data_IF_829045889054
#
_entry.id   IF_829045889054
#
_cell.length_a   1.000
_cell.length_b   1.000
_cell.length_c   1.000
_cell.angle_alpha   90.00
_cell.angle_beta   90.00
_cell.angle_gamma   90.00
#
_symmetry.space_group_name_H-M   'P 1'
#
loop_
_entity.id
_entity.type
_entity.pdbx_description
1 polymer ?
#
# COMPACT_ATOMS: atom_id res chain seq x y z
N UNK A 1 -34.75 16.03 17.65
CA UNK A 1 -33.39 14.46 17.09
C UNK A 1 -33.48 15.09 15.62
N UNK A 2 -34.51 15.12 14.51
CA UNK A 2 -34.15 15.15 13.47
C UNK A 2 -34.22 17.10 13.27
N UNK A 3 -34.59 17.30 14.05
CA UNK A 3 -34.67 19.03 13.71
C UNK A 3 -33.23 19.71 14.37
N UNK A 4 -32.58 18.63 15.24
CA UNK A 4 -30.91 19.40 15.35
C UNK A 4 -30.27 18.67 14.68
N UNK A 5 -30.13 18.11 13.74
CA UNK A 5 -29.42 17.67 12.35
C UNK A 5 -30.16 19.15 11.33
N UNK A 6 -30.95 18.85 11.68
CA UNK A 6 -31.72 20.24 10.23
C UNK A 6 -30.41 21.52 10.11
N UNK A 7 -29.92 22.32 11.23
CA UNK A 7 -29.23 23.18 11.30
C UNK A 7 -28.09 23.12 10.99
N UNK A 8 -27.56 21.85 10.36
CA UNK A 8 -26.05 21.22 10.24
C UNK A 8 -25.90 20.97 8.54
N UNK A 9 -26.97 20.90 8.49
CA UNK A 9 -26.85 20.32 6.79
C UNK A 9 -28.35 20.20 6.16
N UNK A 10 -27.37 21.44 5.15
CA UNK A 10 -28.60 22.27 4.14
C UNK A 10 -29.60 21.92 3.25
N UNK A 11 -30.54 22.09 2.82
CA UNK A 11 -32.02 21.96 2.52
C UNK A 11 -31.86 20.61 1.71
N UNK A 12 -30.96 19.86 0.65
CA UNK A 12 -30.97 18.80 -0.37
C UNK A 12 -30.66 17.73 0.31
N UNK A 13 -29.83 17.83 1.33
CA UNK A 13 -30.17 16.24 2.05
C UNK A 13 -31.47 16.17 2.87
N UNK A 14 -32.42 16.97 3.03
CA UNK A 14 -33.42 16.82 3.54
C UNK A 14 -34.53 16.33 2.30
N UNK A 15 -34.50 16.76 1.27
CA UNK A 15 -35.24 16.07 0.45
C UNK A 15 -34.70 14.32 0.30
N UNK A 16 -33.29 14.36 -0.21
CA UNK A 16 -32.74 12.51 0.06
C UNK A 16 -33.28 12.18 0.96
N UNK A 17 -33.19 12.26 2.22
CA UNK A 17 -33.72 11.40 3.34
C UNK A 17 -35.35 11.14 3.44
N UNK A 18 -36.37 12.04 2.53
CA UNK A 18 -38.13 11.58 2.20
C UNK A 18 -37.82 10.78 1.33
N UNK A 19 -36.84 11.17 0.13
CA UNK A 19 -37.07 10.14 -0.94
C UNK A 19 -36.50 8.90 -0.71
N UNK A 20 -35.72 8.49 -0.42
CA UNK A 20 -35.18 7.30 0.47
C UNK A 20 -36.29 6.66 1.52
N UNK A 21 -36.71 6.85 2.33
CA UNK A 21 -37.70 6.81 3.07
C UNK A 21 -38.91 5.99 2.77
N UNK A 22 -39.66 6.28 1.58
CA UNK A 22 -41.34 6.15 1.16
C UNK A 22 -40.72 4.67 0.57
N UNK A 23 -40.13 4.71 -0.45
CA UNK A 23 -39.81 3.57 -1.15
C UNK A 23 -38.85 2.27 -1.76
N UNK A 24 -37.99 1.68 -0.42
CA UNK A 24 -37.35 1.10 -0.24
C UNK A 24 -37.32 -0.35 0.82
N UNK A 25 -37.35 -1.31 0.09
CA UNK A 25 -37.14 -2.58 0.90
C UNK A 25 -36.26 -2.68 2.21
N UNK A 26 -36.58 -3.34 3.21
CA UNK A 26 -36.30 -3.19 4.69
C UNK A 26 -34.60 -3.45 4.27
N UNK A 27 -34.00 -4.21 3.02
CA UNK A 27 -32.27 -4.34 2.95
C UNK A 27 -31.52 -3.14 2.35
N UNK A 28 -32.30 -1.93 1.61
CA UNK A 28 -32.00 -1.15 1.06
C UNK A 28 -32.01 -0.24 2.72
N UNK A 29 -33.08 -0.32 3.27
CA UNK A 29 -32.78 0.42 4.43
C UNK A 29 -31.83 -0.03 5.45
N UNK A 30 -31.45 -1.20 5.67
CA UNK A 30 -30.46 -1.62 6.18
C UNK A 30 -29.01 -1.25 6.04
N UNK A 31 -28.97 -1.42 4.32
CA UNK A 31 -27.47 -0.37 3.49
C UNK A 31 -27.60 1.15 3.78
N UNK A 32 -28.51 1.04 3.64
CA UNK A 32 -28.53 3.20 4.15
C UNK A 32 -27.86 3.22 5.18
N UNK A 33 -28.88 2.57 6.10
CA UNK A 33 -28.23 2.90 8.17
C UNK A 33 -26.80 2.19 8.09
N UNK A 34 -26.11 1.32 7.23
CA UNK A 34 -25.19 0.96 7.58
C UNK A 34 -23.96 2.17 6.91
N UNK A 35 -24.28 2.49 5.76
CA UNK A 35 -23.62 3.42 5.02
C UNK A 35 -23.99 4.92 5.71
N UNK A 36 -24.90 5.74 6.11
CA UNK A 36 -25.00 6.63 7.16
C UNK A 36 -24.36 6.42 8.55
N UNK A 37 -24.41 5.04 9.04
CA UNK A 37 -23.62 4.82 10.30
C UNK A 37 -21.91 4.53 9.75
N UNK A 38 -21.54 4.55 8.76
CA UNK A 38 -20.54 4.61 8.18
C UNK A 38 -20.12 6.00 7.66
N UNK A 39 -20.89 6.77 7.30
CA UNK A 39 -20.64 7.73 6.62
C UNK A 39 -20.24 9.05 8.10
N UNK A 40 -21.61 8.71 9.08
CA UNK A 40 -21.55 9.59 10.66
C UNK A 40 -20.14 8.75 11.49
N UNK A 41 -19.89 8.06 10.92
CA UNK A 41 -18.27 6.83 12.29
C UNK A 41 -17.02 8.26 11.44
N UNK A 42 -17.47 7.98 9.61
CA UNK A 42 -16.56 8.50 8.48
C UNK A 42 -16.30 10.00 8.51
N UNK A 43 -17.37 11.14 8.69
CA UNK A 43 -17.40 12.39 8.73
C UNK A 43 -16.32 12.96 9.52
N UNK A 44 -16.30 12.57 10.87
CA UNK A 44 -15.36 13.43 11.93
C UNK A 44 -13.91 13.18 11.50
N UNK A 45 -13.88 12.10 10.86
CA UNK A 45 -12.06 12.15 10.61
C UNK A 45 -11.29 12.63 8.98
N UNK A 46 -12.34 12.64 8.40
CA UNK A 46 -11.69 13.18 6.89
C UNK A 46 -11.49 14.90 7.09
N UNK A 47 -12.24 15.38 7.69
CA UNK A 47 -12.34 17.43 7.86
C UNK A 47 -11.24 17.64 9.54
N UNK A 48 -10.33 17.15 9.87
CA UNK A 48 -9.61 17.04 10.97
C UNK A 48 -8.32 17.12 10.32
N UNK A 49 -8.21 17.80 9.71
CA UNK A 49 -6.84 18.26 9.10
C UNK A 49 -6.06 19.61 10.08
N UNK A 50 -6.99 19.95 10.87
CA UNK A 50 -6.93 21.28 11.97
C UNK A 50 -6.33 20.53 13.22
N UNK A 51 -6.91 19.70 14.15
CA UNK A 51 -6.49 19.46 15.60
C UNK A 51 -6.15 17.75 15.28
N UNK A 52 -5.09 16.87 15.37
CA UNK A 52 -4.58 15.66 14.79
C UNK A 52 -5.14 15.35 16.47
N UNK A 53 -4.68 16.23 17.59
CA UNK A 53 -4.62 15.48 18.88
C UNK A 53 -6.02 15.33 19.49
N UNK A 54 -7.01 16.22 18.95
CA UNK A 54 -8.55 15.87 19.43
C UNK A 54 -9.06 14.14 19.05
N UNK A 55 -8.98 13.88 17.74
CA UNK A 55 -8.92 12.73 16.85
C UNK A 55 -8.28 11.34 17.85
N UNK A 56 -7.15 11.60 18.00
CA UNK A 56 -6.44 10.60 19.46
C UNK A 56 -7.12 10.39 20.11
N UNK A 57 -7.74 11.56 21.07
CA UNK A 57 -8.13 11.20 22.16
C UNK A 57 -9.57 10.14 21.94
N UNK A 58 -10.09 11.37 20.96
CA UNK A 58 -11.39 10.52 20.91
C UNK A 58 -11.72 9.16 20.40
N UNK A 59 -10.59 8.69 19.29
CA UNK A 59 -10.51 7.28 19.32
C UNK A 59 -10.13 6.50 19.75
N UNK A 60 -9.74 7.03 21.28
CA UNK A 60 -8.63 6.39 22.25
C UNK A 60 -10.75 6.18 23.67
N UNK A 61 -11.45 7.16 23.39
CA UNK A 61 -12.30 7.02 24.00
C UNK A 61 -13.27 6.13 23.76
N UNK A 62 -13.37 6.14 22.18
CA UNK A 62 -13.99 5.16 21.61
C UNK A 62 -13.50 3.28 22.15
N UNK A 63 -12.19 3.60 21.77
CA UNK A 63 -11.54 2.26 22.05
C UNK A 63 -11.76 1.67 23.22
N UNK A 64 -11.76 2.43 24.60
CA UNK A 64 -11.73 1.88 25.89
C UNK A 64 -13.49 1.48 26.22
N UNK A 65 -14.61 2.34 25.62
CA UNK A 65 -15.75 1.36 25.11
C UNK A 65 -16.56 0.02 24.54
N UNK A 66 -15.16 -0.58 24.25
CA UNK A 66 -14.96 -1.97 23.34
C UNK A 66 -14.48 -3.36 24.54
N UNK A 67 -14.97 -4.25 23.82
CA UNK A 67 -14.54 -5.19 24.94
C UNK A 67 -13.25 -5.90 24.24
N UNK A 68 -11.96 -6.03 25.35
CA UNK A 68 -10.59 -6.20 24.87
C UNK A 68 -10.89 -7.35 23.64
N UNK A 69 -11.41 -8.42 23.64
CA UNK A 69 -11.46 -9.65 23.01
C UNK A 69 -11.91 -8.86 21.08
N UNK A 70 -12.29 -8.14 21.10
CA UNK A 70 -12.69 -7.15 19.58
C UNK A 70 -11.63 -7.00 18.86
N UNK A 71 -10.57 -7.74 18.91
CA UNK A 71 -9.35 -7.44 17.45
C UNK A 71 -9.42 -6.99 16.57
N UNK A 72 -10.83 -6.53 15.82
CA UNK A 72 -10.77 -5.99 14.50
C UNK A 72 -11.06 -4.65 14.35
N UNK A 73 -12.29 -4.47 15.21
CA UNK A 73 -12.74 -3.04 15.74
C UNK A 73 -11.70 -2.14 16.53
N UNK A 74 -10.62 -2.99 17.20
CA UNK A 74 -9.57 -2.26 17.84
C UNK A 74 -8.51 -2.10 16.63
N UNK A 75 -8.02 -2.85 15.75
CA UNK A 75 -7.52 -2.87 14.53
C UNK A 75 -7.79 -1.81 13.72
N UNK A 76 -8.98 -1.34 13.60
CA UNK A 76 -9.65 -0.50 12.36
C UNK A 76 -9.55 0.68 12.85
N UNK A 77 -9.95 0.94 14.41
CA UNK A 77 -9.99 2.37 14.97
C UNK A 77 -8.21 2.61 15.06
N UNK A 78 -7.24 2.02 15.42
CA UNK A 78 -5.87 2.59 15.34
C UNK A 78 -5.35 2.69 14.27
N UNK A 79 -5.53 2.03 13.70
CA UNK A 79 -5.33 2.30 12.07
C UNK A 79 -5.51 3.67 11.52
N UNK A 80 -6.62 3.82 11.85
CA UNK A 80 -7.22 5.61 11.31
C UNK A 80 -6.80 5.95 12.39
N UNK A 81 -6.51 6.15 13.18
CA UNK A 81 -5.51 6.87 14.09
C UNK A 81 -4.12 7.22 13.80
N UNK A 82 -3.64 6.11 13.08
CA UNK A 82 -2.21 6.02 13.09
C UNK A 82 -2.42 6.84 11.55
N UNK A 83 -3.35 6.66 10.60
CA UNK A 83 -2.78 7.52 9.13
C UNK A 83 -2.24 8.82 9.15
N UNK A 84 -2.96 9.91 10.32
CA UNK A 84 -2.47 10.99 10.00
C UNK A 84 -1.38 11.19 10.90
N UNK A 85 -1.30 10.67 11.50
CA UNK A 85 -0.15 11.01 12.88
C UNK A 85 1.20 10.36 12.97
N UNK A 86 0.93 8.68 12.39
CA UNK A 86 2.18 7.88 12.10
C UNK A 86 1.55 7.07 10.86
N UNK A 87 1.63 7.34 9.86
CA UNK A 87 0.91 6.60 8.05
C UNK A 87 1.58 5.37 8.30
N UNK A 88 1.19 3.95 8.75
CA UNK A 88 1.94 3.00 8.16
C UNK A 88 2.05 2.86 7.71
N UNK A 89 2.87 2.31 6.29
CA UNK A 89 3.52 2.33 5.32
C UNK A 89 2.48 1.48 4.36
N UNK A 90 1.32 2.40 4.34
CA UNK A 90 0.35 1.32 3.53
C UNK A 90 0.73 1.05 2.30
N UNK A 91 0.52 -0.48 2.18
CA UNK A 91 0.77 -1.01 0.90
C UNK A 91 -0.07 -0.18 -0.19
N UNK A 92 0.51 0.85 -0.42
CA UNK A 92 -0.25 1.76 -1.69
C UNK A 92 -1.10 0.79 -2.33
N UNK A 93 -2.22 1.85 -2.53
CA UNK A 93 -3.04 0.71 -3.32
C UNK A 93 -2.83 0.54 -4.54
N UNK A 94 -3.42 -0.68 -5.10
CA UNK A 94 -2.73 -1.34 -6.50
C UNK A 94 -2.18 -0.19 -7.42
N UNK A 95 -1.37 -0.04 -7.94
CA UNK A 95 -1.06 0.96 -9.36
C UNK A 95 -0.46 -0.02 -10.45
N UNK A 96 -0.94 0.69 -11.90
CA UNK A 96 -0.90 -0.13 -12.68
C UNK A 96 1.03 0.22 -12.99
N UNK A 97 0.97 -0.62 -13.97
CA UNK A 97 2.71 -0.79 -14.07
C UNK A 97 2.86 -1.37 -15.55
N UNK A 98 3.61 -0.58 -16.50
CA UNK A 98 4.03 -0.88 -17.65
C UNK A 98 5.11 -1.36 -17.79
N UNK A 99 5.87 -2.73 -18.21
CA UNK A 99 7.02 -2.92 -19.06
C UNK A 99 7.15 -2.81 -20.37
N UNK A 100 8.56 -2.16 -20.40
CA UNK A 100 8.67 -1.95 -21.85
C UNK A 100 10.18 -2.34 -21.95
N UNK A 101 10.77 -3.10 -23.22
CA UNK A 101 12.20 -3.63 -23.40
C UNK A 101 12.87 -1.84 -23.66
N UNK A 102 14.52 -1.75 -22.97
CA UNK A 102 15.33 -0.73 -23.92
C UNK A 102 15.49 -0.42 -25.18
N UNK A 103 15.09 0.12 -26.19
CA UNK A 103 14.61 -0.07 -27.56
C UNK A 103 15.49 -0.48 -28.15
N UNK A 104 16.68 -0.42 -28.48
CA UNK A 104 17.94 -1.47 -29.14
C UNK A 104 17.81 -2.44 -28.86
N UNK A 105 17.41 -3.23 -27.85
CA UNK A 105 18.26 -4.28 -26.62
C UNK A 105 16.54 -5.52 -27.27
N UNK A 106 15.77 -5.17 -28.02
CA UNK A 106 14.41 -5.62 -28.31
C UNK A 106 14.92 -6.94 -29.46
N UNK A 107 15.35 -6.63 -30.34
CA UNK A 107 16.36 -8.01 -31.30
C UNK A 107 17.15 -8.56 -30.64
N UNK A 108 18.31 -8.18 -29.39
CA UNK A 108 19.27 -9.06 -28.30
C UNK A 108 18.53 -10.16 -27.75
N UNK A 109 17.28 -9.22 -27.05
CA UNK A 109 16.09 -10.28 -26.14
C UNK A 109 15.44 -11.55 -27.08
N UNK A 110 15.07 -11.19 -27.79
CA UNK A 110 14.28 -11.65 -29.14
C UNK A 110 15.49 -12.93 -30.02
N UNK A 111 16.29 -13.10 -30.18
CA UNK A 111 17.10 -13.68 -30.49
C UNK A 111 17.20 -14.86 -29.42
N UNK A 112 17.89 -14.59 -28.34
CA UNK A 112 17.75 -15.12 -27.05
C UNK A 112 16.87 -16.36 -26.65
N UNK A 113 15.75 -15.75 -26.83
CA UNK A 113 14.64 -16.16 -26.53
C UNK A 113 14.19 -17.10 -27.37
N UNK A 114 13.82 -17.14 -29.10
CA UNK A 114 14.41 -18.01 -29.80
C UNK A 114 15.35 -18.92 -29.88
N UNK A 115 16.57 -18.49 -29.29
CA UNK A 115 17.55 -19.71 -29.00
C UNK A 115 17.31 -20.71 -28.01
N UNK A 116 16.83 -20.47 -26.85
CA UNK A 116 16.03 -21.18 -26.09
C UNK A 116 15.18 -22.42 -26.23
N UNK A 117 13.63 -20.86 -27.00
CA UNK A 117 12.92 -21.83 -27.59
C UNK A 117 12.81 -22.96 -28.64
N UNK A 118 14.49 -23.10 -29.49
CA UNK A 118 14.80 -23.56 -30.37
C UNK A 118 15.73 -24.92 -29.59
N UNK A 119 16.54 -24.21 -28.50
CA UNK A 119 16.19 -25.55 -27.31
C UNK A 119 15.55 -26.56 -27.15
N UNK A 120 14.69 -25.89 -26.34
CA UNK A 120 13.15 -26.72 -26.08
C UNK A 120 12.79 -27.81 -27.40
N UNK A 121 12.60 -27.10 -28.07
CA UNK A 121 12.18 -27.89 -29.79
C UNK A 121 13.63 -28.62 -30.67
N UNK A 122 14.63 -28.49 -30.15
CA UNK A 122 15.91 -29.17 -30.41
C UNK A 122 15.36 -30.97 -29.53
N UNK A 123 15.22 -30.67 -28.19
CA UNK A 123 14.84 -31.61 -27.42
C UNK A 123 13.28 -32.05 -27.93
N UNK A 124 12.22 -31.99 -28.48
CA UNK A 124 10.96 -32.22 -28.83
C UNK A 124 10.90 -32.00 -30.20
N UNK A 125 11.23 -33.00 -30.98
CA UNK A 125 11.25 -32.90 -32.47
C UNK A 125 9.99 -32.10 -33.24
N UNK A 126 9.49 -31.55 -33.48
CA UNK A 126 8.67 -30.69 -33.86
C UNK A 126 8.91 -29.38 -34.60
N UNK A 127 8.16 -29.42 -35.93
CA UNK A 127 8.16 -28.11 -36.87
C UNK A 127 7.75 -27.03 -36.44
N UNK A 128 7.75 -25.77 -36.08
CA UNK A 128 6.84 -24.39 -36.06
C UNK A 128 6.40 -23.89 -37.76
N UNK A 129 5.56 -23.64 -37.03
CA UNK A 129 4.69 -22.91 -38.81
C UNK A 129 4.69 -21.07 -38.21
N UNK A 130 4.52 -20.87 -39.71
CA UNK A 130 4.71 -19.13 -39.74
C UNK A 130 3.83 -18.24 -38.86
N UNK A 131 2.67 -19.36 -37.84
CA UNK A 131 1.97 -18.56 -38.02
C UNK A 131 2.45 -18.20 -36.38
N UNK A 132 3.11 -19.19 -35.90
CA UNK A 132 3.62 -18.78 -34.44
C UNK A 132 4.38 -17.71 -33.96
N UNK A 133 5.32 -17.54 -35.00
CA UNK A 133 6.17 -15.89 -35.25
C UNK A 133 5.23 -14.36 -34.78
N UNK A 134 4.03 -14.43 -35.59
CA UNK A 134 3.07 -13.56 -34.96
C UNK A 134 2.49 -13.48 -33.85
N UNK A 135 2.56 -14.55 -32.86
CA UNK A 135 2.47 -14.69 -31.55
C UNK A 135 3.63 -13.90 -30.44
N UNK A 136 4.72 -14.15 -30.83
CA UNK A 136 5.79 -13.66 -30.62
C UNK A 136 5.77 -11.84 -30.92
N UNK A 137 5.38 -11.38 -32.16
CA UNK A 137 5.80 -9.55 -31.70
C UNK A 137 4.56 -9.25 -31.05
N UNK A 138 3.16 -9.75 -30.52
CA UNK A 138 2.86 -9.74 -29.44
C UNK A 138 3.24 -9.28 -28.08
N UNK A 139 3.99 -10.27 -27.88
CA UNK A 139 4.56 -10.39 -26.77
C UNK A 139 5.83 -9.08 -26.21
N UNK A 140 6.26 -8.71 -27.36
CA UNK A 140 7.38 -7.52 -27.13
C UNK A 140 6.15 -6.04 -26.91
N UNK A 141 4.86 -5.79 -26.96
CA UNK A 141 4.16 -4.77 -26.76
C UNK A 141 4.47 -4.38 -24.96
N UNK A 142 4.16 -3.05 -24.69
CA UNK A 142 4.17 -2.78 -23.81
C UNK A 142 3.46 -3.58 -22.32
N UNK A 143 3.59 -4.52 -21.30
CA UNK A 143 2.90 -5.13 -20.62
C UNK A 143 2.34 -4.34 -19.58
N UNK A 144 0.74 -4.24 -19.68
CA UNK A 144 0.66 -3.44 -18.79
C UNK A 144 -0.25 -4.50 -17.24
N UNK A 145 0.74 -4.38 -16.38
CA UNK A 145 0.50 -5.16 -15.00
C UNK A 145 0.03 -4.82 -14.04
N UNK A 146 -0.39 -5.17 -12.99
CA UNK A 146 -1.26 -4.86 -11.65
C UNK A 146 0.40 -4.66 -10.26
N UNK A 147 0.51 -3.79 -9.57
CA UNK A 147 1.52 -3.74 -8.63
C UNK A 147 1.14 -5.15 -7.94
N UNK A 148 -0.12 -5.49 -7.51
CA UNK A 148 -0.55 -6.54 -6.79
C UNK A 148 -1.02 -8.27 -7.61
N UNK A 149 -0.16 -7.80 -8.36
CA UNK A 149 -0.01 -9.17 -9.63
C UNK A 149 0.82 -10.62 -8.39
N UNK A 150 0.00 -11.47 -8.48
CA UNK A 150 1.21 -12.56 -7.81
C UNK A 150 2.28 -13.30 -8.63
N UNK A 151 3.94 -12.51 -7.42
CA UNK A 151 5.14 -12.93 -7.92
C UNK A 151 5.86 -11.17 -8.55
N UNK A 152 4.72 -10.33 -8.46
CA UNK A 152 5.03 -9.24 -9.45
C UNK A 152 5.54 -8.35 -8.12
N UNK A 153 6.67 -8.22 -7.54
CA UNK A 153 6.96 -7.48 -6.30
C UNK A 153 7.13 -8.34 -4.83
N UNK A 154 7.02 -7.72 -3.46
CA UNK A 154 7.86 -6.62 -3.49
C UNK A 154 8.82 -5.75 -3.77
N UNK A 155 9.48 -6.50 -4.19
CA UNK A 155 11.08 -5.92 -4.54
C UNK A 155 11.26 -5.96 -6.01
N UNK A 156 12.03 -5.01 -6.06
CA UNK A 156 12.33 -5.05 -7.70
C UNK A 156 13.09 -6.14 -8.44
N UNK A 157 13.60 -6.76 -7.69
CA UNK A 157 13.74 -8.27 -7.76
C UNK A 157 12.93 -9.49 -8.11
N UNK A 158 11.70 -9.24 -7.37
CA UNK A 158 10.62 -10.28 -7.84
C UNK A 158 10.29 -9.71 -9.12
N UNK A 159 10.03 -8.57 -9.38
CA UNK A 159 9.79 -7.79 -10.70
C UNK A 159 10.96 -7.90 -12.34
N UNK A 160 12.30 -8.57 -11.77
CA UNK A 160 13.05 -9.31 -12.74
C UNK A 160 12.40 -10.39 -12.75
N UNK A 161 12.11 -11.46 -11.70
CA UNK A 161 12.01 -12.41 -11.63
C UNK A 161 11.22 -13.53 -12.35
N UNK A 162 9.69 -11.72 -12.19
CA UNK A 162 8.73 -12.21 -12.93
C UNK A 162 8.70 -12.24 -14.38
N UNK A 163 9.31 -11.19 -14.93
CA UNK A 163 10.19 -10.94 -16.18
C UNK A 163 10.86 -11.93 -16.98
N UNK A 164 11.70 -12.56 -16.38
CA UNK A 164 12.36 -13.57 -16.30
C UNK A 164 11.26 -14.83 -16.79
N UNK A 165 10.60 -15.63 -15.99
CA UNK A 165 9.70 -16.26 -15.74
C UNK A 165 8.53 -16.31 -17.33
N UNK A 166 7.72 -14.87 -16.97
CA UNK A 166 7.07 -14.72 -18.18
C UNK A 166 8.02 -14.74 -19.40
N UNK A 167 8.80 -14.35 -19.42
CA UNK A 167 9.78 -14.55 -21.26
C UNK A 167 10.25 -15.93 -21.32
N UNK A 168 10.69 -16.52 -20.27
CA UNK A 168 11.13 -17.48 -20.49
C UNK A 168 12.82 -17.70 -20.68
N UNK A 169 13.39 -16.59 -20.09
CA UNK A 169 14.84 -15.79 -19.87
C UNK A 169 15.67 -17.25 -19.08
N UNK A 170 16.47 -17.09 -19.41
CA UNK A 170 17.82 -18.06 -18.81
C UNK A 170 18.37 -17.38 -17.04
N UNK A 171 18.12 -17.92 -16.08
CA UNK A 171 18.49 -17.43 -14.47
C UNK A 171 19.76 -17.01 -14.51
N UNK A 172 20.15 -17.13 -15.44
CA UNK A 172 22.05 -17.08 -15.70
C UNK A 172 21.88 -15.13 -15.97
N UNK A 173 20.61 -14.69 -16.67
CA UNK A 173 20.65 -13.54 -17.02
C UNK A 173 20.55 -12.58 -16.16
N UNK A 174 21.36 -11.38 -15.91
CA UNK A 174 21.30 -9.93 -15.28
C UNK A 174 20.31 -8.82 -15.84
N UNK A 175 19.26 -9.21 -15.47
CA UNK A 175 18.67 -7.95 -15.99
C UNK A 175 18.55 -6.49 -15.45
N UNK A 176 18.36 -5.16 -15.49
CA UNK A 176 18.08 -4.00 -14.84
C UNK A 176 17.17 -3.76 -15.05
N UNK A 177 16.39 -2.55 -14.59
CA UNK A 177 15.02 -1.90 -14.08
C UNK A 177 15.49 -0.83 -14.25
N UNK A 178 15.32 0.42 -15.66
CA UNK A 178 15.24 1.73 -15.69
C UNK A 178 13.61 2.14 -15.01
N UNK A 179 13.55 3.19 -14.60
CA UNK A 179 12.66 3.78 -14.50
C UNK A 179 13.29 5.74 -14.07
N UNK A 180 12.30 6.24 -14.85
CA UNK A 180 12.77 7.89 -14.72
C UNK A 180 14.68 8.04 -14.89
N UNK A 181 14.73 7.43 -16.05
CA UNK A 181 16.44 7.27 -16.44
C UNK A 181 17.25 6.94 -15.03
N UNK A 182 17.05 6.17 -14.12
CA UNK A 182 17.58 5.89 -13.18
C UNK A 182 17.56 4.19 -12.88
N UNK A 183 18.78 3.82 -13.28
CA UNK A 183 18.64 2.50 -12.72
C UNK A 183 18.65 1.78 -11.43
N UNK A 184 17.43 0.56 -10.73
CA UNK A 184 16.84 0.83 -9.79
C UNK A 184 17.84 -0.51 -9.45
N UNK A 185 18.44 -0.65 -7.84
CA UNK A 185 18.82 -2.08 -7.63
C UNK A 185 17.71 -3.23 -7.12
N UNK A 186 18.10 -4.60 -7.26
CA UNK A 186 17.15 -5.14 -7.02
C UNK A 186 16.44 -5.13 -5.48
N UNK A 187 17.18 -4.99 -4.65
CA UNK A 187 16.52 -4.88 -3.16
C UNK A 187 15.62 -3.86 -2.93
N UNK A 188 15.36 -2.58 -3.93
CA UNK A 188 14.31 -1.35 -3.73
C UNK A 188 13.42 -2.01 -3.83
N UNK A 189 12.20 -1.65 -2.81
CA UNK A 189 10.69 -2.03 -2.74
C UNK A 189 9.77 -1.31 -4.03
N UNK A 190 9.67 -1.77 -4.93
CA UNK A 190 8.38 -1.42 -5.63
C UNK A 190 7.42 0.04 -5.26
N UNK A 191 6.97 -0.16 -4.72
CA UNK A 191 6.07 1.01 -3.67
C UNK A 191 6.85 2.24 -3.37
N UNK A 192 8.57 2.02 -2.95
CA UNK A 192 8.94 3.13 -2.65
C UNK A 192 9.04 3.69 -3.69
N UNK A 193 9.86 3.08 -5.25
CA UNK A 193 10.16 3.45 -6.43
C UNK A 193 9.29 4.45 -6.84
N UNK A 194 7.62 4.07 -6.52
CA UNK A 194 6.46 3.86 -7.23
C UNK A 194 6.38 5.70 -5.86
N UNK A 195 6.05 5.20 -5.07
CA UNK A 195 6.28 7.18 -4.29
C UNK A 195 7.09 8.24 -4.56
N UNK A 196 8.63 7.73 -4.65
CA UNK A 196 10.22 8.70 -4.36
C UNK A 196 10.22 8.85 -5.50
N UNK A 197 10.21 7.53 -7.08
CA UNK A 197 10.79 8.39 -7.99
C UNK A 197 9.29 8.70 -8.70
N UNK A 198 8.85 7.43 -9.29
CA UNK A 198 7.69 7.93 -10.29
C UNK A 198 6.83 9.34 -9.85
N UNK A 199 5.93 9.21 -8.62
CA UNK A 199 5.48 10.00 -7.85
C UNK A 199 5.79 11.50 -7.91
N UNK A 200 7.19 11.60 -8.16
CA UNK A 200 8.32 12.75 -7.66
C UNK A 200 8.45 13.77 -9.03
N UNK A 201 7.64 12.88 -9.86
CA UNK A 201 7.53 14.08 -11.45
C UNK A 201 6.18 14.18 -11.80
N UNK A 202 5.58 15.69 -11.66
CA UNK A 202 4.68 16.37 -11.69
C UNK A 202 3.94 15.47 -12.82
N UNK A 203 4.02 14.95 -14.09
CA UNK A 203 3.53 14.97 -14.99
C UNK A 203 2.65 13.20 -14.75
N UNK A 204 3.37 12.71 -13.78
CA UNK A 204 3.23 11.09 -13.72
C UNK A 204 2.01 10.92 -12.71
N UNK A 205 1.65 11.65 -12.32
CA UNK A 205 0.50 11.29 -11.14
C UNK A 205 -1.03 10.40 -11.67
N UNK A 206 -0.86 10.85 -12.79
CA UNK A 206 -2.43 10.03 -13.78
C UNK A 206 -1.80 9.69 -14.71
N UNK A 207 -0.71 8.97 -14.47
CA UNK A 207 0.04 8.23 -15.49
C UNK A 207 0.00 6.99 -15.08
N UNK A 208 0.61 5.49 -15.80
CA UNK A 208 1.06 4.68 -15.45
C UNK A 208 2.13 4.29 -15.34
N UNK A 209 2.63 3.43 -13.91
CA UNK A 209 3.57 3.53 -14.11
C UNK A 209 5.13 2.34 -15.23
N UNK A 210 5.95 3.46 -15.77
CA UNK A 210 6.77 2.38 -16.78
C UNK A 210 7.71 2.62 -16.21
N UNK A 211 8.10 1.38 -16.61
CA UNK A 211 9.37 0.47 -16.34
C UNK A 211 9.91 -0.47 -17.25
N UNK A 212 11.39 -0.09 -17.76
CA UNK A 212 12.15 -0.58 -19.01
C UNK A 212 13.11 -1.46 -18.13
N UNK A 213 13.08 -2.73 -18.79
CA UNK A 213 14.30 -3.77 -18.74
C UNK A 213 15.28 -3.70 -19.18
N UNK A 214 16.45 -4.16 -19.34
CA UNK A 214 17.54 -3.57 -19.98
C UNK A 214 18.70 -5.19 -19.48
N UNK A 215 19.50 -5.19 -20.63
CA UNK A 215 20.51 -6.15 -20.13
C UNK A 215 21.84 -5.02 -20.26
N UNK A 216 22.49 -5.31 -19.05
CA UNK A 216 23.44 -4.35 -18.30
C UNK A 216 24.91 -4.17 -19.37
N UNK A 217 25.54 -3.56 -20.04
CA UNK A 217 26.61 -3.43 -20.64
C UNK A 217 26.59 -3.46 -21.91
N UNK A 218 25.32 -3.62 -22.60
CA UNK A 218 25.55 -3.11 -24.08
C UNK A 218 25.30 -2.16 -24.64
N UNK A 219 24.99 -0.85 -23.63
CA UNK A 219 24.90 0.31 -23.95
C UNK A 219 26.07 1.01 -23.14
N UNK A 220 26.76 2.10 -24.01
CA UNK A 220 27.44 3.16 -22.89
C UNK A 220 26.76 4.35 -22.44
N UNK A 221 25.55 3.80 -21.75
CA UNK A 221 24.96 4.92 -21.01
C UNK A 221 25.30 5.00 -19.39
N UNK A 222 25.83 6.07 -19.23
CA UNK A 222 26.27 6.82 -17.73
C UNK A 222 25.19 6.89 -16.57
N UNK A 223 24.02 5.90 -16.66
CA UNK A 223 22.69 6.02 -15.85
C UNK A 223 23.18 5.86 -14.16
N UNK A 224 22.48 6.92 -13.71
CA UNK A 224 23.11 6.28 -11.53
C UNK A 224 22.20 5.68 -11.20
N UNK A 225 22.59 4.77 -10.72
CA UNK A 225 22.41 3.88 -9.71
C UNK A 225 21.85 4.08 -8.72
N UNK A 226 20.34 3.92 -8.40
CA UNK A 226 19.87 3.91 -7.05
C UNK A 226 19.75 2.88 -6.19
N UNK A 227 20.49 2.86 -5.17
CA UNK A 227 20.70 1.26 -4.00
C UNK A 227 20.09 1.86 -2.98
N UNK A 228 19.52 3.33 -2.74
CA UNK A 228 18.76 3.24 -1.69
C UNK A 228 17.89 4.71 -2.14
N UNK A 229 16.53 4.26 -1.28
CA UNK A 229 15.03 5.20 -1.44
C UNK A 229 15.31 5.48 -0.01
N UNK A 230 15.49 6.55 0.67
CA UNK A 230 15.07 7.33 2.06
C UNK A 230 13.89 7.57 2.01
N UNK A 231 12.71 6.54 2.10
CA UNK A 231 11.67 7.05 2.93
C UNK A 231 11.51 8.30 3.96
N UNK A 232 11.32 9.05 3.35
CA UNK A 232 11.09 10.94 3.93
C UNK A 232 10.75 10.33 5.72
N UNK A 233 12.04 10.50 6.33
CA UNK A 233 11.35 10.61 7.83
C UNK A 233 10.46 11.14 8.03
N UNK A 234 9.31 10.25 9.02
CA UNK A 234 8.03 11.34 9.39
C UNK A 234 8.46 11.92 10.30
N UNK A 235 8.04 13.68 9.73
CA UNK A 235 8.56 14.82 10.55
C UNK A 235 8.38 14.74 12.26
N UNK A 236 8.84 15.45 12.90
CA UNK A 236 8.42 15.25 14.18
C UNK A 236 7.81 15.31 14.83
N UNK A 237 7.05 16.85 14.44
CA UNK A 237 5.59 17.22 14.53
C UNK A 237 4.73 16.49 14.74
N UNK A 238 4.79 15.23 13.40
CA UNK A 238 3.69 14.42 12.78
C UNK A 238 3.40 13.31 14.04
N UNK A 239 4.04 13.00 14.54
CA UNK A 239 4.14 11.64 15.24
C UNK A 239 4.49 12.27 16.92
N UNK A 240 4.76 13.54 17.30
CA UNK A 240 4.49 13.86 18.83
C UNK A 240 2.89 13.88 19.66
N UNK A 241 2.43 13.99 18.09
CA UNK A 241 1.05 14.18 19.03
C UNK A 241 0.07 12.59 19.42
N UNK A 242 1.24 11.42 19.27
CA UNK A 242 1.50 10.56 19.82
C UNK A 242 1.46 10.54 21.68
N UNK A 243 1.76 11.48 21.68
CA UNK A 243 2.24 11.75 23.68
C UNK A 243 1.23 11.36 24.47
N UNK A 244 -0.08 11.92 23.67
CA UNK A 244 -1.39 11.93 24.43
C UNK A 244 -1.55 10.61 25.04
N UNK A 245 -1.20 9.16 23.96
CA UNK A 245 -0.99 7.78 24.37
C UNK A 245 -0.70 7.71 25.81
N UNK A 246 0.48 8.74 26.43
CA UNK A 246 0.95 8.34 27.56
C UNK A 246 -0.02 9.09 28.80
N UNK A 247 -0.55 10.09 28.14
CA UNK A 247 -1.32 10.93 29.10
C UNK A 247 -2.96 9.95 29.60
N UNK A 248 -3.42 9.46 28.17
CA UNK A 248 -4.55 9.27 28.33
C UNK A 248 -5.09 7.68 29.10
N UNK A 249 -5.87 7.27 30.17
CA UNK A 249 -6.01 6.87 31.01
C UNK A 249 -6.01 5.01 29.87
N UNK A 250 -6.64 5.35 28.86
CA UNK A 250 -6.77 3.83 28.35
C UNK A 250 -5.52 3.69 27.23
N UNK A 251 -4.78 4.85 27.08
CA UNK A 251 -4.08 5.30 25.91
C UNK A 251 -2.58 3.83 25.37
N UNK A 252 -1.36 3.67 26.01
CA UNK A 252 -0.67 2.47 26.16
C UNK A 252 -0.96 1.43 26.82
N UNK A 253 -1.67 1.49 27.63
CA UNK A 253 -2.03 0.44 28.65
C UNK A 253 -3.46 -0.39 27.99
N UNK A 254 -3.99 0.08 27.34
CA UNK A 254 -5.37 -0.37 26.34
C UNK A 254 -5.23 -0.77 25.57
N UNK A 255 -3.74 -0.79 24.54
CA UNK A 255 -3.00 -1.23 23.58
C UNK A 255 -2.55 -2.29 24.02
N UNK A 256 -1.64 -2.29 25.07
CA UNK A 256 -0.84 -3.48 25.84
C UNK A 256 -1.47 -4.64 26.16
N UNK A 257 -3.13 -4.08 26.67
CA UNK A 257 -4.22 -5.13 26.93
C UNK A 257 -4.72 -5.83 26.17
N UNK A 258 -4.82 -5.49 24.92
CA UNK A 258 -5.50 -6.17 23.91
C UNK A 258 -4.74 -6.88 22.86
N UNK A 259 -3.14 -6.52 23.12
CA UNK A 259 -2.14 -7.25 22.45
C UNK A 259 -1.98 -8.54 23.56
N UNK A 260 -2.04 -8.25 24.94
CA UNK A 260 -2.07 -9.21 25.45
C UNK A 260 -3.66 -10.79 25.39
N UNK A 261 -4.59 -10.17 25.19
CA UNK A 261 -5.42 -11.16 24.38
C UNK A 261 -5.41 -11.97 22.87
N UNK A 262 -4.72 -11.29 22.29
CA UNK A 262 -4.37 -12.00 21.03
C UNK A 262 -3.78 -13.65 21.42
N UNK A 263 -4.02 -14.56 21.28
CA UNK A 263 -4.26 -15.78 21.45
C UNK A 263 -3.21 -16.44 19.76
N UNK A 264 -3.85 -16.03 19.02
CA UNK A 264 -3.89 -16.39 17.57
C UNK A 264 -2.87 -15.33 16.42
N UNK A 265 -1.82 -15.31 16.19
CA UNK A 265 -1.22 -14.02 15.50
C UNK A 265 -1.73 -13.93 13.98
N UNK A 266 -2.48 -15.04 13.42
CA UNK A 266 -3.58 -15.04 12.04
C UNK A 266 -4.62 -13.85 12.35
N UNK A 267 -5.61 -14.43 13.35
CA UNK A 267 -6.61 -13.53 13.49
C UNK A 267 -6.71 -12.05 13.70
N UNK A 268 -5.05 -11.98 14.68
CA UNK A 268 -4.85 -10.77 15.51
C UNK A 268 -4.05 -10.09 14.71
N UNK A 269 -3.61 -10.28 13.40
CA UNK A 269 -2.19 -9.67 12.36
C UNK A 269 -2.83 -8.34 12.25
N UNK A 270 -3.79 -7.92 11.96
CA UNK A 270 -4.11 -6.04 11.83
C UNK A 270 -3.93 -5.63 12.88
N UNK A 271 -3.92 -5.93 14.08
CA UNK A 271 -3.76 -5.33 15.54
C UNK A 271 -2.51 -5.37 15.68
N UNK A 272 -1.54 -6.34 15.43
CA UNK A 272 -0.21 -6.46 15.48
C UNK A 272 0.35 -5.68 15.10
N UNK A 273 0.38 -5.88 13.70
CA UNK A 273 1.42 -4.48 12.64
C UNK A 273 0.81 -2.77 13.02
N UNK A 274 -0.14 -2.64 13.45
CA UNK A 274 -0.75 -1.52 14.21
C UNK A 274 -0.16 -1.09 15.05
N UNK A 275 -0.13 -1.97 16.12
CA UNK A 275 0.37 -2.10 18.02
C UNK A 275 1.18 -1.60 17.58
N UNK A 276 2.29 -2.77 16.61
CA UNK A 276 3.93 -2.29 16.46
C UNK A 276 4.45 -1.52 15.96
N UNK A 277 3.37 -1.05 15.18
CA UNK A 277 4.28 0.68 14.37
C UNK A 277 3.93 1.74 15.08
N UNK A 278 2.67 1.77 16.30
CA UNK A 278 2.34 2.60 17.08
C UNK A 278 3.57 2.44 17.63
N UNK A 279 3.88 1.31 18.82
CA UNK A 279 4.87 1.63 19.38
C UNK A 279 6.48 2.13 19.16
N UNK A 280 6.65 1.80 17.50
CA UNK A 280 8.29 2.08 17.11
C UNK A 280 7.96 3.85 17.44
N UNK A 281 7.59 4.50 16.86
CA UNK A 281 7.03 5.64 17.55
C UNK A 281 6.82 6.42 18.88
N UNK A 282 6.26 5.39 19.36
CA UNK A 282 5.81 5.45 20.92
C UNK A 282 7.62 5.77 21.77
N UNK A 283 8.19 4.69 21.20
CA UNK A 283 9.60 4.67 21.25
C UNK A 283 9.93 5.67 21.16
N UNK A 284 10.21 6.51 20.13
CA UNK A 284 10.66 8.04 19.61
C UNK A 284 10.44 9.45 20.62
N UNK A 285 9.48 9.18 21.69
CA UNK A 285 8.76 9.80 22.56
C UNK A 285 8.99 9.95 23.69
N UNK A 286 9.74 11.02 24.48
CA UNK A 286 10.82 11.13 25.84
C UNK A 286 9.31 10.69 26.82
N UNK A 287 7.91 11.16 26.43
CA UNK A 287 6.61 11.09 27.51
C UNK A 287 6.03 8.96 27.81
N UNK A 288 6.34 9.17 26.39
CA UNK A 288 5.56 7.43 26.12
C UNK A 288 6.75 6.53 26.62
N UNK A 289 8.13 6.79 26.88
CA UNK A 289 9.64 5.63 27.12
C UNK A 289 9.08 6.04 28.65
N UNK A 290 9.25 6.98 29.30
CA UNK A 290 8.81 7.23 30.79
C UNK A 290 7.15 6.91 30.97
N UNK A 291 6.16 6.05 30.30
CA UNK A 291 5.04 5.37 30.92
C UNK A 291 5.27 4.66 30.57
N UNK A 292 6.18 3.36 29.13
CA UNK A 292 6.45 2.57 29.28
C UNK A 292 7.37 1.77 30.04
N UNK A 293 8.27 2.34 30.81
CA UNK A 293 9.14 2.21 32.36
C UNK A 293 8.36 2.01 33.55
N UNK A 294 6.87 2.59 33.25
CA UNK A 294 5.96 2.73 34.74
C UNK A 294 5.75 1.56 35.00
N UNK A 295 6.25 0.86 36.23
CA UNK A 295 5.69 -0.37 36.86
C UNK A 295 3.58 -0.12 36.99
N UNK A 296 3.37 0.19 36.50
CA UNK A 296 1.59 0.45 36.83
C UNK A 296 1.37 0.08 35.38
N UNK A 297 1.93 -0.08 34.72
CA UNK A 297 1.31 -0.50 32.57
C UNK A 297 1.86 -2.22 32.81
N UNK A 298 2.54 -2.49 34.01
CA UNK A 298 2.67 -4.34 33.80
C UNK A 298 1.56 -4.83 34.49
#
# INVERSE_FOLDING_TARGET
>A
MLDQLAGVTGPRIREFLWVSLVHTSPLLLFQACIFIILTLLFLPLKKSSTHPDVAVQAALDFLAQYPDDDLASAAFLLDRMCAPVCPISTDLPPFPVSLSVWGNQEDYLFVRRIREVVRLLSFFNERLTFTDLNFFYLLLSPLSVSSDTRGFGPRILDVINYICTENNLTTDMRLEIVCENQILMPELRLQDVYSQIWLANPSNANSIMELIYRIPGLEEDNLPYVEQLTTPPVPVEQYSHLEILAEHPFGLRGILSRLATVRDALKGRELLVVSMHILEYCLKIPECQKRLLDPELQ
#
